data_IF_954913189146
#
_entry.id   IF_954913189146
#
_cell.length_a   1.000
_cell.length_b   1.000
_cell.length_c   1.000
_cell.angle_alpha   90.00
_cell.angle_beta   90.00
_cell.angle_gamma   90.00
#
_symmetry.space_group_name_H-M   'P 1'
#
loop_
_entity.id
_entity.type
_entity.pdbx_description
1 polymer ?
#
# COMPACT_ATOMS: atom_id res chain seq x y z
N UNK A 1 49.95 6.84 -73.21
CA UNK A 1 49.76 7.37 -72.07
C UNK A 1 48.82 6.16 -71.92
N UNK A 2 48.71 5.83 -70.67
CA UNK A 2 47.96 4.83 -69.67
C UNK A 2 47.32 5.21 -68.77
N UNK A 3 45.94 5.08 -68.95
CA UNK A 3 44.65 5.40 -67.56
C UNK A 3 45.25 4.14 -66.83
N UNK A 4 45.33 4.63 -65.69
CA UNK A 4 44.75 3.72 -64.64
C UNK A 4 43.59 3.60 -63.72
N UNK A 5 42.25 3.30 -63.81
CA UNK A 5 41.68 3.26 -62.99
C UNK A 5 41.26 2.99 -61.39
N UNK A 6 41.07 4.20 -60.63
CA UNK A 6 41.08 4.12 -59.45
C UNK A 6 39.84 2.87 -58.57
N UNK A 7 40.51 2.27 -58.47
CA UNK A 7 39.48 1.36 -57.36
C UNK A 7 39.09 1.84 -55.53
N UNK A 8 38.07 2.36 -56.14
CA UNK A 8 37.52 3.00 -54.82
C UNK A 8 36.80 1.46 -53.83
N UNK A 9 37.80 1.17 -53.22
CA UNK A 9 37.12 0.05 -51.92
C UNK A 9 36.57 0.56 -50.92
N UNK A 10 35.00 0.26 -51.15
CA UNK A 10 34.00 0.91 -50.20
C UNK A 10 33.89 -0.61 -48.62
N UNK A 11 34.96 -0.06 -48.01
CA UNK A 11 34.99 -0.97 -46.53
C UNK A 11 33.14 -1.45 -46.14
N UNK A 12 32.48 -2.78 -46.22
CA UNK A 12 31.59 -2.93 -45.45
C UNK A 12 31.90 -3.17 -44.05
N UNK A 13 32.89 -3.32 -43.45
CA UNK A 13 33.33 -3.81 -42.07
C UNK A 13 32.21 -2.21 -41.32
N UNK A 14 32.79 -1.11 -41.74
CA UNK A 14 32.32 0.56 -41.22
C UNK A 14 30.97 0.74 -40.92
N UNK A 15 30.14 0.19 -41.98
CA UNK A 15 28.79 0.34 -41.86
C UNK A 15 27.95 -0.91 -41.15
N UNK A 16 28.56 -2.16 -40.42
CA UNK A 16 27.95 -2.79 -39.33
C UNK A 16 28.82 -2.43 -38.19
N UNK A 17 29.79 -1.80 -37.84
CA UNK A 17 30.53 -1.18 -36.79
C UNK A 17 29.51 -0.11 -36.34
N UNK A 18 28.95 1.11 -37.29
CA UNK A 18 28.19 2.06 -36.65
C UNK A 18 26.53 1.62 -36.62
N UNK A 19 26.15 0.47 -36.88
CA UNK A 19 24.77 -0.10 -37.02
C UNK A 19 24.85 -0.72 -35.40
N UNK A 20 25.95 -1.26 -35.19
CA UNK A 20 26.41 -2.42 -33.96
C UNK A 20 26.67 -1.42 -32.94
N UNK A 21 26.97 -0.04 -32.87
CA UNK A 21 27.38 1.30 -31.95
C UNK A 21 26.00 1.92 -32.01
N UNK A 22 25.17 1.93 -32.51
CA UNK A 22 23.57 2.82 -32.56
C UNK A 22 22.78 1.71 -32.33
N UNK A 23 22.69 0.51 -31.61
CA UNK A 23 21.65 -0.55 -31.42
C UNK A 23 22.71 -0.79 -30.10
N UNK A 24 23.61 -0.70 -29.74
CA UNK A 24 23.88 -0.58 -28.27
C UNK A 24 23.57 0.35 -27.69
N UNK A 25 23.54 1.80 -28.57
CA UNK A 25 23.22 3.21 -27.80
C UNK A 25 21.79 2.98 -27.56
N UNK A 26 20.65 2.30 -28.18
CA UNK A 26 19.45 2.42 -28.31
C UNK A 26 18.99 1.29 -27.17
N UNK A 27 19.52 0.38 -27.11
CA UNK A 27 19.55 -0.27 -26.05
C UNK A 27 20.11 0.27 -24.69
N UNK A 28 21.14 0.84 -24.64
CA UNK A 28 21.44 1.18 -23.64
C UNK A 28 20.63 2.38 -22.83
N UNK A 29 19.68 3.32 -23.90
CA UNK A 29 18.88 3.95 -23.29
C UNK A 29 17.30 3.69 -22.86
N UNK A 30 16.87 2.58 -23.04
CA UNK A 30 15.98 1.66 -22.64
C UNK A 30 15.73 1.20 -21.30
N UNK A 31 17.15 1.06 -21.14
CA UNK A 31 17.67 0.53 -19.28
C UNK A 31 17.54 1.74 -18.24
N UNK A 32 17.56 3.40 -18.53
CA UNK A 32 18.25 3.26 -17.13
C UNK A 32 16.85 4.46 -16.93
N UNK A 33 15.72 4.42 -17.68
CA UNK A 33 14.82 5.58 -17.84
C UNK A 33 13.29 5.03 -16.87
N UNK A 34 13.30 3.65 -16.09
CA UNK A 34 11.59 2.95 -15.74
C UNK A 34 12.11 2.99 -14.57
N UNK A 35 12.66 3.04 -13.93
CA UNK A 35 12.91 2.78 -12.20
C UNK A 35 12.92 3.68 -11.15
N UNK A 36 13.17 5.05 -12.46
CA UNK A 36 13.16 6.66 -11.67
C UNK A 36 11.73 7.20 -12.00
N UNK A 37 11.37 6.73 -12.84
CA UNK A 37 10.20 7.35 -13.64
C UNK A 37 9.00 7.10 -12.61
N UNK A 38 9.27 5.59 -11.84
CA UNK A 38 7.83 4.72 -10.87
C UNK A 38 7.93 6.00 -9.72
N UNK A 39 8.88 5.82 -8.89
CA UNK A 39 9.26 6.63 -7.33
C UNK A 39 9.17 7.90 -7.47
N UNK A 40 9.45 8.47 -8.98
CA UNK A 40 8.37 10.00 -9.04
C UNK A 40 7.46 10.23 -9.24
N UNK A 41 6.47 9.14 -10.34
CA UNK A 41 5.20 9.47 -9.97
C UNK A 41 4.79 8.88 -8.90
N UNK A 42 5.26 7.90 -7.80
CA UNK A 42 4.31 7.46 -6.79
C UNK A 42 4.75 8.97 -5.89
N UNK A 43 5.93 9.77 -5.56
CA UNK A 43 6.20 10.63 -5.09
C UNK A 43 5.17 11.68 -5.35
N UNK A 44 5.02 12.06 -6.69
CA UNK A 44 4.07 13.28 -7.16
C UNK A 44 2.53 12.96 -7.13
N UNK A 45 2.06 11.57 -6.67
CA UNK A 45 0.69 11.45 -6.34
C UNK A 45 0.67 11.49 -4.58
N UNK A 46 1.34 11.34 -4.06
CA UNK A 46 1.54 10.94 -2.38
C UNK A 46 1.83 13.18 -2.22
N UNK A 47 1.98 13.65 -3.34
CA UNK A 47 2.27 14.88 -2.32
C UNK A 47 1.68 16.12 -3.02
N UNK A 48 0.21 15.48 -3.50
CA UNK A 48 -0.58 15.87 -4.44
C UNK A 48 -1.71 16.26 -3.20
N UNK A 49 -1.91 17.50 -3.38
CA UNK A 49 -3.29 17.98 -2.50
C UNK A 49 -4.50 17.69 -3.14
N UNK A 50 -4.66 18.42 -4.78
CA UNK A 50 -5.43 18.10 -5.58
C UNK A 50 -6.09 16.76 -5.07
N UNK A 51 -7.34 16.50 -4.25
CA UNK A 51 -8.09 15.08 -4.39
C UNK A 51 -9.02 14.93 -5.71
N UNK A 52 -9.46 15.55 -6.03
CA UNK A 52 -10.05 15.77 -7.69
C UNK A 52 -8.84 15.01 -8.49
N UNK A 53 -8.43 15.65 -8.81
CA UNK A 53 -7.31 15.61 -9.71
C UNK A 53 -6.72 14.16 -9.41
N UNK A 54 -6.37 13.91 -8.39
CA UNK A 54 -6.16 12.27 -8.08
C UNK A 54 -7.04 11.47 -8.13
N UNK A 55 -8.31 11.11 -8.03
CA UNK A 55 -9.62 11.01 -8.45
C UNK A 55 -9.94 10.36 -9.72
N UNK A 56 -10.00 11.64 -10.27
CA UNK A 56 -9.32 11.09 -11.90
C UNK A 56 -8.72 10.83 -12.39
N UNK A 57 -7.17 10.87 -12.13
CA UNK A 57 -5.98 10.64 -12.79
C UNK A 57 -5.78 9.06 -12.34
N UNK A 58 -6.15 8.73 -10.82
CA UNK A 58 -5.74 7.24 -10.39
C UNK A 58 -6.30 6.24 -11.08
N UNK A 59 -7.43 6.21 -12.05
CA UNK A 59 -7.77 4.66 -12.49
C UNK A 59 -6.77 4.35 -13.93
N UNK A 60 -6.43 5.86 -14.64
CA UNK A 60 -4.91 5.37 -15.26
C UNK A 60 -3.94 5.13 -15.27
N UNK A 61 -3.71 5.46 -13.83
CA UNK A 61 -2.10 4.89 -13.11
C UNK A 61 -2.50 3.13 -12.87
N UNK A 62 -3.93 2.73 -12.16
CA UNK A 62 -4.01 1.46 -12.00
C UNK A 62 -3.97 0.44 -13.28
N UNK A 63 -4.52 1.37 -14.47
CA UNK A 63 -4.31 0.46 -15.87
C UNK A 63 -3.01 -0.32 -16.10
N UNK A 64 -1.93 1.57 -15.87
CA UNK A 64 -0.37 1.12 -16.13
C UNK A 64 0.13 -0.11 -15.17
N UNK A 65 0.38 0.17 -14.29
CA UNK A 65 0.47 -0.47 -12.80
C UNK A 65 0.24 -2.37 -13.30
N UNK A 66 -1.13 -2.60 -13.83
CA UNK A 66 -1.81 -4.20 -14.21
C UNK A 66 -0.85 -4.21 -15.57
N UNK A 67 -0.35 -2.90 -17.04
CA UNK A 67 0.21 -3.61 -17.41
C UNK A 67 1.64 -3.90 -17.07
N UNK A 68 2.29 -3.19 -16.38
CA UNK A 68 3.84 -3.82 -15.80
C UNK A 68 3.32 -4.88 -15.11
N UNK A 69 2.51 -5.09 -14.59
CA UNK A 69 2.21 -6.83 -13.56
C UNK A 69 2.34 -7.54 -14.61
N UNK A 70 1.61 -7.54 -16.00
CA UNK A 70 1.35 -8.29 -16.60
C UNK A 70 2.57 -8.31 -17.74
N UNK A 71 3.47 -7.60 -18.14
CA UNK A 71 4.69 -7.92 -18.71
C UNK A 71 6.04 -8.79 -18.05
N UNK A 72 5.85 -8.65 -16.23
CA UNK A 72 6.50 -9.35 -15.42
C UNK A 72 5.39 -9.93 -14.36
N UNK A 73 5.32 -10.76 -14.42
CA UNK A 73 3.38 -11.30 -13.41
C UNK A 73 4.85 -11.62 -12.25
N UNK A 74 6.02 -11.73 -11.80
CA UNK A 74 6.80 -12.36 -10.78
C UNK A 74 8.05 -11.23 -10.27
N UNK A 75 7.78 -9.81 -10.92
CA UNK A 75 8.33 -8.70 -9.98
C UNK A 75 7.59 -7.95 -9.09
N UNK A 76 8.66 -8.27 -8.24
CA UNK A 76 7.40 -8.34 -6.83
C UNK A 76 6.92 -6.59 -6.18
N UNK A 77 7.89 -5.64 -7.20
CA UNK A 77 8.38 -4.36 -6.67
C UNK A 77 6.77 -3.98 -7.61
N UNK A 78 6.06 -4.40 -8.70
CA UNK A 78 5.21 -4.06 -9.27
C UNK A 78 3.40 -4.80 -8.68
N UNK A 79 3.80 -5.88 -7.94
CA UNK A 79 3.39 -6.39 -7.00
C UNK A 79 2.00 -5.62 -6.36
N UNK A 80 3.55 -5.08 -5.48
CA UNK A 80 3.45 -4.22 -4.43
C UNK A 80 3.07 -3.03 -4.50
N UNK A 81 3.42 -2.41 -5.27
CA UNK A 81 2.69 -1.20 -5.66
C UNK A 81 1.35 -1.18 -6.45
N UNK A 82 0.99 -2.47 -7.15
CA UNK A 82 -0.24 -2.95 -7.68
C UNK A 82 -1.49 -2.92 -6.08
N UNK A 83 -1.03 -3.39 -5.06
CA UNK A 83 -2.17 -4.19 -3.84
C UNK A 83 -1.95 -2.68 -3.03
N UNK A 84 -0.91 -1.80 -3.13
CA UNK A 84 -1.29 -0.87 -2.18
C UNK A 84 -1.82 0.19 -2.77
N UNK A 85 -2.13 0.63 -4.36
CA UNK A 85 -2.23 1.49 -4.76
C UNK A 85 -3.83 1.29 -5.05
N UNK A 86 -4.46 -0.24 -5.46
CA UNK A 86 -5.78 -1.02 -5.68
C UNK A 86 -6.70 -0.29 -4.10
N UNK A 87 -5.77 -0.87 -3.14
CA UNK A 87 -6.42 -0.59 -2.09
C UNK A 87 -6.97 0.83 -1.01
N UNK A 88 -5.56 1.62 -1.74
CA UNK A 88 -5.80 3.22 -1.40
C UNK A 88 -7.07 3.61 -2.34
N UNK A 89 -7.18 3.37 -3.69
CA UNK A 89 -7.83 4.31 -4.98
C UNK A 89 -9.31 3.40 -3.74
N UNK A 90 -9.81 2.27 -3.71
CA UNK A 90 -10.44 1.68 -3.18
C UNK A 90 -11.19 2.62 -1.83
N UNK A 91 -10.17 2.43 -0.96
CA UNK A 91 -10.67 3.27 0.22
C UNK A 91 -10.60 4.92 0.39
N UNK A 92 -10.12 5.25 -0.64
CA UNK A 92 -10.53 6.98 -0.61
C UNK A 92 -11.41 6.99 -1.70
N UNK A 93 -12.08 6.63 -2.55
CA UNK A 93 -12.68 7.04 -4.00
C UNK A 93 -13.87 5.60 -4.31
N UNK A 94 -14.11 5.09 -3.99
CA UNK A 94 -14.87 3.70 -4.09
C UNK A 94 -15.97 3.73 -2.63
N UNK A 95 -17.22 3.97 -3.46
CA UNK A 95 -18.49 3.76 -2.57
C UNK A 95 -18.35 2.17 -2.25
N UNK A 96 -19.02 1.92 -1.51
CA UNK A 96 -19.56 0.12 -0.59
C UNK A 96 -20.19 -0.69 -1.80
N UNK A 97 -19.60 -1.65 -2.27
CA UNK A 97 -20.70 -2.46 -3.49
C UNK A 97 -19.59 -3.35 -4.22
N UNK A 98 -19.91 -3.86 -5.09
CA UNK A 98 -19.37 -4.59 -6.26
C UNK A 98 -17.90 -4.10 -6.66
N UNK A 99 -18.50 -2.78 -6.67
CA UNK A 99 -16.87 -2.06 -7.40
C UNK A 99 -15.99 -1.96 -6.36
N UNK A 100 -15.69 -1.98 -4.96
CA UNK A 100 -15.22 -2.12 -4.15
C UNK A 100 -14.68 -3.14 -3.74
N UNK A 101 -15.59 -4.54 -4.01
CA UNK A 101 -15.26 -5.85 -3.80
C UNK A 101 -14.53 -6.32 -5.30
N UNK A 102 -14.37 -5.89 -6.29
CA UNK A 102 -13.49 -6.49 -7.38
C UNK A 102 -12.34 -5.64 -6.86
N UNK A 103 -12.25 -4.52 -6.62
CA UNK A 103 -11.09 -4.02 -6.66
C UNK A 103 -9.60 -4.14 -5.63
N UNK A 104 -10.68 -4.44 -4.34
CA UNK A 104 -10.10 -4.75 -3.23
C UNK A 104 -9.46 -6.44 -3.36
N UNK A 105 -10.25 -7.56 -4.43
CA UNK A 105 -9.85 -8.36 -4.43
C UNK A 105 -8.37 -8.55 -5.34
N UNK A 106 -8.78 -7.55 -6.46
CA UNK A 106 -7.83 -7.54 -7.58
C UNK A 106 -6.32 -7.10 -6.14
N UNK A 107 -6.57 -6.45 -5.39
CA UNK A 107 -5.24 -5.98 -4.17
C UNK A 107 -4.79 -6.67 -3.53
N UNK A 108 -5.62 -8.13 -3.25
CA UNK A 108 -5.36 -8.89 -2.45
C UNK A 108 -4.86 -9.75 -3.06
N UNK A 109 -4.98 -10.41 -4.32
CA UNK A 109 -4.11 -11.10 -5.49
C UNK A 109 -2.65 -10.46 -5.47
N UNK A 110 -2.34 -9.40 -5.83
CA UNK A 110 -1.25 -8.79 -6.02
C UNK A 110 -0.53 -9.08 -4.62
N UNK A 111 -1.16 -8.47 -3.18
CA UNK A 111 -0.46 -8.32 -1.95
C UNK A 111 0.17 -10.47 -1.67
N UNK A 112 -0.77 -11.18 -2.40
CA UNK A 112 -0.32 -12.43 -2.28
C UNK A 112 0.91 -12.88 -2.91
N UNK A 113 0.46 -12.51 -4.41
CA UNK A 113 1.63 -12.79 -5.66
C UNK A 113 3.07 -11.80 -4.87
N UNK A 114 2.88 -10.88 -4.30
CA UNK A 114 4.27 -9.92 -3.99
C UNK A 114 4.86 -10.33 -2.71
N UNK A 115 4.16 -11.23 -1.89
CA UNK A 115 4.95 -12.47 -1.14
C UNK A 115 5.26 -13.17 -1.01
N UNK A 116 4.48 -14.31 -2.02
CA UNK A 116 4.92 -15.22 -3.13
C UNK A 116 6.69 -14.75 -3.36
N UNK A 117 6.27 -13.84 -4.67
CA UNK A 117 7.95 -13.43 -5.44
C UNK A 117 8.93 -13.14 -4.61
N UNK A 118 8.69 -12.57 -3.63
CA UNK A 118 9.70 -12.26 -2.39
C UNK A 118 10.54 -13.58 -1.96
N UNK A 119 9.21 -14.62 -1.27
CA UNK A 119 9.84 -15.81 -0.41
C UNK A 119 8.91 -16.72 -0.36
N UNK A 120 8.95 -18.15 -0.41
CA UNK A 120 8.88 -19.30 -0.99
C UNK A 120 7.66 -19.67 0.19
N UNK A 121 8.32 -19.33 1.61
CA UNK A 121 7.61 -19.43 2.35
C UNK A 121 5.92 -18.33 2.68
N UNK A 122 5.82 -17.64 1.67
CA UNK A 122 4.84 -16.64 1.52
C UNK A 122 4.00 -16.85 0.38
N UNK A 123 3.87 -17.94 -0.15
CA UNK A 123 2.94 -18.55 -1.49
C UNK A 123 1.98 -19.67 -0.36
N UNK A 124 0.69 -18.53 -0.81
CA UNK A 124 -0.43 -19.30 -0.39
C UNK A 124 -0.44 -19.11 0.86
N UNK A 125 0.20 -18.39 1.73
CA UNK A 125 -0.03 -18.12 3.17
C UNK A 125 -1.73 -17.80 3.82
N UNK A 126 -2.43 -16.91 3.07
CA UNK A 126 -3.81 -17.16 3.11
C UNK A 126 -4.74 -18.36 3.38
N UNK A 127 -4.29 -19.02 3.12
CA UNK A 127 -5.06 -20.66 2.90
C UNK A 127 -4.77 -21.63 3.63
N UNK A 128 -3.44 -21.56 4.10
CA UNK A 128 -2.93 -22.88 4.70
C UNK A 128 -3.79 -22.84 5.89
N UNK A 129 -3.72 -23.97 6.98
CA UNK A 129 -4.14 -24.75 8.10
C UNK A 129 -3.66 -23.31 9.10
N UNK A 130 -4.13 -23.18 10.16
CA UNK A 130 -3.39 -22.48 11.72
C UNK A 130 -2.09 -23.13 12.04
N UNK A 131 -1.96 -24.25 11.98
CA UNK A 131 -0.39 -24.50 12.60
C UNK A 131 0.68 -24.38 11.34
N UNK A 132 0.04 -24.50 10.05
CA UNK A 132 1.21 -24.34 8.82
C UNK A 132 1.44 -22.92 8.44
N UNK A 133 0.24 -22.42 8.64
CA UNK A 133 0.14 -20.99 8.55
C UNK A 133 1.40 -20.07 9.35
N UNK A 134 1.09 -20.47 10.64
CA UNK A 134 2.57 -20.19 11.74
C UNK A 134 3.54 -20.49 11.65
N UNK A 135 3.69 -21.48 11.48
CA UNK A 135 5.39 -21.99 10.74
C UNK A 135 6.14 -21.35 9.34
N UNK A 136 4.97 -21.16 8.73
CA UNK A 136 5.39 -20.30 7.00
C UNK A 136 5.46 -18.90 7.70
N UNK A 137 4.37 -18.28 8.34
CA UNK A 137 4.74 -16.76 9.05
C UNK A 137 6.00 -17.02 9.37
N UNK A 138 6.91 -17.66 10.37
CA UNK A 138 7.65 -17.43 11.07
C UNK A 138 9.23 -17.59 10.28
N UNK A 139 8.84 -18.11 8.95
CA UNK A 139 10.08 -18.31 8.02
C UNK A 139 10.36 -17.33 7.48
N UNK A 140 9.63 -16.20 7.29
CA UNK A 140 10.06 -14.80 7.13
C UNK A 140 10.60 -13.94 7.55
N UNK A 141 11.30 -13.24 6.93
CA UNK A 141 12.49 -12.20 8.03
C UNK A 141 12.25 -10.86 7.42
N UNK A 142 13.07 -9.72 8.04
CA UNK A 142 13.05 -8.77 7.59
C UNK A 142 13.20 -7.94 5.97
N UNK A 143 13.50 -8.91 5.35
CA UNK A 143 13.81 -8.86 3.98
C UNK A 143 12.43 -8.46 2.98
N UNK A 144 11.42 -9.52 3.67
CA UNK A 144 9.83 -10.09 3.24
C UNK A 144 8.71 -8.70 3.88
N UNK A 145 9.86 -7.66 4.44
CA UNK A 145 8.75 -6.71 5.36
C UNK A 145 8.22 -6.09 4.35
N UNK A 146 8.31 -5.26 3.33
CA UNK A 146 7.62 -4.17 2.71
C UNK A 146 6.49 -5.12 1.85
N UNK A 147 6.54 -6.71 1.49
CA UNK A 147 5.75 -7.15 0.93
C UNK A 147 4.68 -8.22 1.81
N UNK A 148 5.62 -7.98 2.86
CA UNK A 148 4.12 -8.71 4.25
C UNK A 148 3.40 -7.31 4.76
N UNK A 149 3.93 -5.76 4.73
CA UNK A 149 2.74 -4.96 4.77
C UNK A 149 1.90 -5.14 3.91
N UNK A 150 2.52 -4.67 2.89
CA UNK A 150 1.60 -4.76 1.74
C UNK A 150 0.10 -5.68 1.46
N UNK A 151 0.54 -7.01 1.41
CA UNK A 151 -0.01 -8.21 1.99
C UNK A 151 -1.22 -7.65 3.08
N UNK A 152 -0.74 -7.25 4.02
CA UNK A 152 -1.73 -7.20 5.33
C UNK A 152 -2.65 -5.92 4.95
N UNK A 153 -2.32 -5.15 4.20
CA UNK A 153 -2.72 -3.69 3.49
C UNK A 153 -3.59 -3.93 2.79
N UNK A 154 -3.87 -4.98 1.73
CA UNK A 154 -4.74 -5.29 0.70
C UNK A 154 -5.71 -6.35 1.49
N UNK A 155 -5.15 -7.08 2.09
CA UNK A 155 -6.26 -8.51 3.17
C UNK A 155 -7.33 -7.22 4.09
N UNK A 156 -6.91 -6.41 4.46
CA UNK A 156 -7.30 -5.61 5.51
C UNK A 156 -8.34 -4.67 4.64
N UNK A 157 -8.01 -4.31 3.65
CA UNK A 157 -9.14 -3.78 2.68
C UNK A 157 -10.19 -4.34 1.61
N UNK A 158 -9.67 -5.61 1.71
CA UNK A 158 -10.47 -7.11 1.01
C UNK A 158 -11.63 -7.14 2.22
N UNK A 159 -11.17 -7.42 3.43
CA UNK A 159 -12.12 -7.52 4.63
C UNK A 159 -13.12 -6.26 4.93
N UNK A 160 -12.28 -5.36 4.58
CA UNK A 160 -13.40 -4.37 4.95
C UNK A 160 -14.58 -4.12 3.63
N UNK A 161 -14.49 -4.13 2.48
CA UNK A 161 -15.16 -4.48 1.32
C UNK A 161 -16.14 -5.58 1.48
N UNK A 162 -16.07 -6.26 2.33
CA UNK A 162 -16.59 -8.20 2.76
C UNK A 162 -17.55 -7.89 3.88
N UNK A 163 -17.45 -6.59 4.66
CA UNK A 163 -18.40 -6.76 5.98
C UNK A 163 -19.04 -7.49 6.38
N UNK A 164 -19.87 -8.11 5.24
CA UNK A 164 -21.13 -8.97 5.66
C UNK A 164 -20.98 -10.02 5.80
N UNK A 165 -19.53 -10.22 5.25
CA UNK A 165 -19.39 -12.08 4.74
C UNK A 165 -18.88 -12.70 6.27
N UNK A 166 -19.66 -13.74 6.35
CA UNK A 166 -18.88 -14.60 7.68
C UNK A 166 -16.98 -15.31 7.93
N UNK A 167 -16.89 -15.12 6.20
CA UNK A 167 -15.85 -15.52 5.90
C UNK A 167 -14.34 -14.26 6.03
N UNK A 168 -14.86 -12.98 6.19
CA UNK A 168 -14.21 -12.58 7.08
C UNK A 168 -13.60 -12.37 8.80
N UNK A 169 -14.82 -12.96 9.35
CA UNK A 169 -14.11 -12.66 11.05
C UNK A 169 -13.44 -14.08 10.66
N UNK A 170 -13.42 -15.29 9.91
CA UNK A 170 -12.20 -16.38 10.19
C UNK A 170 -11.14 -15.93 9.92
N UNK A 171 -10.76 -15.13 9.11
CA UNK A 171 -9.52 -14.75 8.21
C UNK A 171 -9.11 -13.76 9.46
N UNK A 172 -9.82 -12.63 10.59
CA UNK A 172 -9.12 -11.50 10.96
C UNK A 172 -8.02 -12.18 11.94
N UNK A 173 -8.36 -13.16 12.63
CA UNK A 173 -6.89 -13.43 13.43
C UNK A 173 -5.86 -13.68 12.64
N UNK A 174 -5.57 -14.28 11.85
CA UNK A 174 -4.66 -14.68 10.92
C UNK A 174 -4.31 -13.17 10.45
N UNK A 175 -4.61 -12.05 9.89
CA UNK A 175 -4.06 -10.92 9.57
C UNK A 175 -3.90 -10.28 10.83
N UNK A 176 -4.51 -10.13 11.99
CA UNK A 176 -3.87 -9.61 13.34
C UNK A 176 -2.48 -10.43 13.43
N UNK A 177 -2.58 -11.44 13.52
CA UNK A 177 -0.74 -12.43 13.42
C UNK A 177 0.27 -11.76 12.92
N UNK A 178 -0.20 -11.56 11.36
CA UNK A 178 1.02 -11.21 10.63
C UNK A 178 1.01 -9.94 10.71
N UNK A 179 0.41 -9.15 11.26
CA UNK A 179 0.61 -7.73 11.94
C UNK A 179 1.65 -7.93 13.23
N UNK A 180 1.20 -8.63 14.05
CA UNK A 180 1.80 -8.75 15.25
C UNK A 180 3.45 -9.24 14.91
N UNK A 181 3.51 -10.48 14.00
CA UNK A 181 4.97 -11.08 13.71
C UNK A 181 5.79 -9.58 13.05
N UNK A 182 5.36 -9.09 11.76
CA UNK A 182 5.64 -7.67 10.78
C UNK A 182 6.26 -6.83 12.28
N UNK A 183 5.79 -6.72 12.75
CA UNK A 183 5.79 -5.84 14.04
C UNK A 183 7.13 -5.66 15.18
N UNK A 184 7.40 -7.14 15.19
CA UNK A 184 8.58 -7.61 15.84
C UNK A 184 10.02 -7.49 14.71
N UNK A 185 9.97 -7.96 13.62
CA UNK A 185 10.53 -7.54 12.72
C UNK A 185 11.67 -6.37 12.42
N UNK A 186 13.15 -6.36 12.37
CA UNK A 186 14.04 -5.21 12.26
C UNK A 186 13.77 -4.59 10.68
N UNK A 187 12.16 -3.85 10.33
CA UNK A 187 12.91 -3.40 8.91
C UNK A 187 11.18 -2.15 8.96
N UNK A 188 11.87 -0.86 8.43
CA UNK A 188 10.80 0.27 8.04
C UNK A 188 9.15 -0.25 8.31
N UNK A 189 9.40 -1.56 7.76
CA UNK A 189 7.37 -1.64 7.09
C UNK A 189 7.14 -2.27 8.58
N UNK A 190 7.83 -2.24 9.67
CA UNK A 190 7.42 -2.07 11.12
C UNK A 190 6.85 -1.01 11.63
N UNK A 191 6.92 -0.35 11.19
CA UNK A 191 6.59 1.45 11.45
C UNK A 191 5.00 1.83 12.17
N UNK A 192 4.83 2.99 11.84
CA UNK A 192 3.71 3.64 12.39
C UNK A 192 2.06 2.57 11.58
N UNK A 193 2.17 2.59 10.76
CA UNK A 193 1.05 2.09 9.85
C UNK A 193 0.56 1.22 10.05
N UNK A 194 1.71 -0.31 10.17
CA UNK A 194 1.51 -1.16 10.93
C UNK A 194 0.75 -1.46 12.35
N UNK A 195 1.52 -0.77 13.46
CA UNK A 195 0.73 -0.32 14.37
C UNK A 195 -0.67 0.44 14.05
N UNK A 196 -1.05 1.14 13.53
CA UNK A 196 -1.92 1.70 13.12
C UNK A 196 -3.38 0.56 13.01
N UNK A 197 -2.76 -0.43 12.03
CA UNK A 197 -3.52 -1.46 11.49
C UNK A 197 -4.17 -2.85 12.89
N UNK A 198 -2.90 -2.69 13.64
CA UNK A 198 -3.19 -3.46 15.05
C UNK A 198 -3.90 -2.74 15.80
N UNK A 199 -3.51 -1.43 15.82
CA UNK A 199 -4.86 -1.05 16.48
C UNK A 199 -6.69 -0.81 16.29
N UNK A 200 -6.65 -0.70 14.62
CA UNK A 200 -7.69 -1.03 14.12
C UNK A 200 -8.19 -2.04 14.22
N UNK A 201 -7.50 -3.13 14.64
CA UNK A 201 -7.39 -4.64 14.32
C UNK A 201 -8.09 -5.21 16.02
N UNK A 202 -7.29 -4.46 16.57
CA UNK A 202 -8.15 -4.55 18.17
C UNK A 202 -9.18 -4.39 18.57
N UNK A 203 -9.66 -2.68 18.36
CA UNK A 203 -10.77 -2.07 17.96
C UNK A 203 -11.93 -2.50 17.07
N UNK A 204 -12.03 -3.90 16.44
CA UNK A 204 -13.43 -4.03 15.51
C UNK A 204 -14.02 -4.68 16.37
N UNK A 205 -14.30 -5.26 17.21
CA UNK A 205 -15.04 -5.97 18.35
C UNK A 205 -14.86 -5.52 19.90
N UNK A 206 -15.77 -5.19 20.50
CA UNK A 206 -15.77 -4.81 22.05
C UNK A 206 -15.27 -6.12 22.75
N UNK A 207 -14.38 -5.53 23.88
CA UNK A 207 -14.15 -6.88 24.68
C UNK A 207 -14.97 -7.92 24.76
N UNK A 208 -16.22 -7.87 25.53
CA UNK A 208 -17.40 -9.05 25.37
C UNK A 208 -16.85 -10.31 24.42
N UNK A 209 -16.52 -9.15 22.96
CA UNK A 209 -16.52 -10.25 21.88
C UNK A 209 -15.31 -10.20 21.50
N UNK A 210 -14.34 -10.19 22.67
CA UNK A 210 -12.77 -10.82 22.01
C UNK A 210 -11.95 -9.18 21.24
N UNK A 211 -12.82 -8.54 21.43
CA UNK A 211 -11.90 -7.17 21.06
C UNK A 211 -11.26 -7.18 22.58
N UNK A 212 -9.68 -6.40 22.32
CA UNK A 212 -8.87 -5.48 23.05
C UNK A 212 -8.59 -4.12 23.22
N UNK A 213 -9.39 -3.55 24.13
CA UNK A 213 -9.43 -2.17 23.76
C UNK A 213 -8.07 -1.59 24.30
N UNK A 214 -7.50 -2.13 25.46
CA UNK A 214 -6.41 -1.87 25.87
C UNK A 214 -5.26 -2.09 25.12
N UNK A 215 -5.04 -2.81 24.43
CA UNK A 215 -3.68 -3.33 23.59
C UNK A 215 -4.01 -2.16 22.11
N UNK A 216 -5.15 -2.16 21.65
CA UNK A 216 -6.07 -1.11 20.99
C UNK A 216 -4.95 -0.08 20.90
N UNK A 217 -5.12 0.77 22.08
CA UNK A 217 -4.94 2.13 22.60
C UNK A 217 -3.42 2.18 22.43
N UNK A 218 -2.72 0.75 23.10
CA UNK A 218 -1.09 0.79 23.30
C UNK A 218 -1.00 1.24 21.47
N UNK A 219 -1.12 0.01 20.37
CA UNK A 219 -1.11 0.00 19.29
C UNK A 219 -1.36 1.67 18.59
N UNK A 220 -2.25 1.85 18.62
CA UNK A 220 -2.50 3.47 17.83
C UNK A 220 -1.40 4.75 18.94
N UNK A 221 -1.00 4.27 19.86
CA UNK A 221 -0.53 5.73 20.86
C UNK A 221 1.09 5.32 20.13
N UNK A 222 1.72 3.38 20.00
CA UNK A 222 2.59 3.32 19.01
C UNK A 222 2.89 3.95 18.16
N UNK A 223 2.07 3.54 17.15
CA UNK A 223 1.87 4.25 16.15
C UNK A 223 1.85 5.95 15.77
N UNK A 224 1.23 6.47 16.58
CA UNK A 224 1.50 8.12 16.79
C UNK A 224 3.19 8.56 16.75
N UNK A 225 3.24 7.57 17.99
CA UNK A 225 5.11 7.61 18.33
C UNK A 225 5.77 8.20 17.12
N UNK A 226 5.93 6.86 16.35
CA UNK A 226 6.69 6.11 15.31
C UNK A 226 6.22 7.13 13.94
N UNK A 227 4.91 7.81 13.65
CA UNK A 227 4.55 8.33 12.38
C UNK A 227 5.12 10.02 13.10
N UNK A 228 4.69 10.45 13.99
CA UNK A 228 5.16 11.81 14.31
C UNK A 228 4.04 12.92 14.39
N UNK A 229 4.27 14.22 14.45
CA UNK A 229 3.27 14.76 13.96
C UNK A 229 2.44 15.13 12.47
N UNK A 230 3.59 14.89 11.57
CA UNK A 230 3.23 14.73 9.99
C UNK A 230 2.24 13.62 9.77
N UNK A 231 2.11 12.37 10.49
CA UNK A 231 0.90 11.45 9.95
C UNK A 231 -0.36 11.95 10.83
N UNK A 232 -1.42 12.37 10.15
CA UNK A 232 -3.00 12.87 10.30
C UNK A 232 -3.47 11.47 10.13
N UNK A 233 -3.43 10.74 9.16
CA UNK A 233 -3.84 9.92 9.22
C UNK A 233 -4.37 8.30 10.32
N UNK A 234 -3.15 7.92 11.36
CA UNK A 234 -3.60 7.47 12.61
C UNK A 234 -4.23 8.31 13.62
N UNK A 235 -4.63 9.63 14.06
CA UNK A 235 -5.42 10.14 14.62
C UNK A 235 -6.63 9.97 13.84
N UNK A 236 -7.27 10.02 12.72
CA UNK A 236 -8.35 9.75 12.12
C UNK A 236 -9.21 8.25 12.49
N UNK A 237 -8.05 7.44 12.34
CA UNK A 237 -8.31 6.20 12.73
C UNK A 237 -8.40 5.88 13.99
N UNK A 238 -7.68 6.09 15.09
CA UNK A 238 -7.87 6.43 16.52
C UNK A 238 -8.86 6.85 16.86
N UNK A 239 -9.90 7.81 16.21
CA UNK A 239 -10.89 8.31 16.62
C UNK A 239 -12.12 7.26 16.31
N UNK A 240 -12.13 7.38 14.66
CA UNK A 240 -13.11 6.41 14.10
C UNK A 240 -13.35 4.78 14.91
N UNK A 241 -12.31 3.91 15.28
CA UNK A 241 -12.17 2.86 15.83
C UNK A 241 -12.25 2.49 17.01
N UNK A 242 -11.29 3.57 17.72
CA UNK A 242 -10.98 2.88 18.92
C UNK A 242 -12.39 3.72 20.43
N UNK A 243 -11.87 5.59 19.73
CA UNK A 243 -12.97 6.92 20.77
C UNK A 243 -14.31 6.20 20.73
N UNK A 244 -14.85 5.98 18.74
CA UNK A 244 -15.94 5.32 19.00
C UNK A 244 -16.36 4.29 19.50
N UNK A 245 -16.14 3.13 19.24
CA UNK A 245 -15.74 1.88 20.16
C UNK A 245 -16.57 2.30 21.41
N UNK A 246 -15.49 2.87 22.21
CA UNK A 246 -15.90 3.14 23.79
C UNK A 246 -16.73 4.38 24.27
N UNK A 247 -17.36 5.13 22.97
CA UNK A 247 -18.07 6.18 23.47
C UNK A 247 -17.72 7.63 23.81
N UNK A 248 -16.05 7.46 23.72
CA UNK A 248 -15.54 8.34 24.86
C UNK A 248 -15.29 9.62 23.17
N UNK A 249 -16.60 10.60 23.37
CA UNK A 249 -16.16 11.76 22.15
C UNK A 249 -15.23 12.75 22.62
N UNK A 250 -14.80 12.77 23.64
CA UNK A 250 -13.74 13.84 24.65
C UNK A 250 -12.85 13.53 23.12
N UNK A 251 -12.40 12.32 23.69
CA UNK A 251 -11.38 11.73 22.88
C UNK A 251 -11.26 12.04 21.36
N UNK A 252 -12.72 11.22 21.02
CA UNK A 252 -12.95 11.64 19.51
C UNK A 252 -12.21 12.70 18.72
N UNK A 253 -13.33 13.98 19.39
CA UNK A 253 -13.51 15.33 19.21
C UNK A 253 -12.05 15.90 18.93
N UNK A 254 -11.20 15.96 20.01
CA UNK A 254 -9.83 16.24 19.97
C UNK A 254 -8.76 15.85 18.88
N UNK A 255 -8.77 14.69 18.95
CA UNK A 255 -8.19 13.93 17.94
C UNK A 255 -8.36 14.12 16.35
N UNK A 256 -9.81 14.67 16.20
CA UNK A 256 -10.39 15.16 14.73
C UNK A 256 -10.17 16.61 14.77
N UNK A 257 -10.00 17.77 15.78
CA UNK A 257 -9.53 18.78 15.63
C UNK A 257 -8.03 19.27 15.25
N UNK A 258 -7.45 17.95 16.28
CA UNK A 258 -5.58 18.18 15.90
C UNK A 258 -5.51 18.11 14.40
N UNK A 259 -5.96 16.90 13.78
CA UNK A 259 -6.41 16.54 12.67
C UNK A 259 -6.38 18.19 11.54
N UNK A 260 -7.57 19.04 11.32
CA UNK A 260 -7.94 19.66 10.83
C UNK A 260 -7.17 21.12 11.28
N UNK A 261 -6.28 21.06 12.40
CA UNK A 261 -5.67 22.50 12.79
C UNK A 261 -4.46 22.07 12.36
N UNK A 262 -3.53 20.69 11.85
CA UNK A 262 -2.57 20.60 11.37
C UNK A 262 -2.15 20.92 9.72
N UNK A 263 -1.37 21.29 9.45
CA UNK A 263 -0.84 21.43 8.17
C UNK A 263 -0.12 19.99 7.18
N UNK A 264 -1.71 19.62 6.06
CA UNK A 264 -1.23 18.60 5.36
C UNK A 264 -0.19 18.63 4.83
N UNK A 265 0.76 19.36 4.36
CA UNK A 265 1.80 19.38 3.55
C UNK A 265 3.45 18.70 4.16
N UNK A 266 3.36 17.78 4.10
CA UNK A 266 4.43 16.47 4.89
C UNK A 266 4.80 15.83 3.63
N UNK A 267 6.23 16.17 3.37
CA UNK A 267 6.81 15.38 2.27
C UNK A 267 6.31 13.89 2.19
N UNK A 268 5.58 13.60 0.81
CA UNK A 268 5.29 12.21 1.01
C UNK A 268 4.27 11.37 1.69
N UNK A 269 3.39 12.46 2.42
CA UNK A 269 2.35 12.54 2.93
C UNK A 269 1.33 13.70 2.69
N UNK A 270 1.12 14.01 2.15
CA UNK A 270 0.54 15.25 1.25
C UNK A 270 -1.04 15.04 1.13
N UNK A 271 -0.80 13.79 0.16
CA UNK A 271 -2.56 12.80 -0.45
C UNK A 271 -3.44 12.60 1.12
N UNK A 272 -2.30 11.42 1.69
CA UNK A 272 -2.69 10.45 2.94
C UNK A 272 -3.44 11.77 4.30
N UNK A 273 -3.03 12.99 4.51
CA UNK A 273 -3.14 13.88 5.15
C UNK A 273 -4.37 14.87 4.47
N UNK A 274 -4.47 15.21 3.31
CA UNK A 274 -5.63 15.95 3.03
C UNK A 274 -6.93 15.29 3.05
N UNK A 275 -6.54 13.71 2.87
CA UNK A 275 -8.02 12.90 3.29
C UNK A 275 -8.51 12.66 4.56
N UNK A 276 -7.21 12.00 5.48
CA UNK A 276 -7.56 12.53 6.84
C UNK A 276 -8.37 13.63 7.18
N UNK A 277 -7.69 15.20 6.78
CA UNK A 277 -8.61 16.07 6.82
C UNK A 277 -10.33 16.04 6.79
N UNK A 278 -10.45 15.55 5.21
CA UNK A 278 -11.43 15.37 4.47
C UNK A 278 -12.45 14.63 6.02
N UNK A 279 -12.22 13.09 6.01
CA UNK A 279 -12.60 11.99 7.23
C UNK A 279 -12.81 12.97 8.03
N UNK A 280 -12.18 13.27 9.00
CA UNK A 280 -11.94 14.03 10.36
C UNK A 280 -12.86 15.19 9.84
N UNK A 281 -13.70 15.77 9.19
CA UNK A 281 -14.76 16.44 9.07
C UNK A 281 -16.26 15.54 8.72
N UNK A 282 -16.10 14.94 8.17
CA UNK A 282 -17.38 14.02 8.35
C UNK A 282 -17.30 12.88 9.84
N UNK A 283 -16.83 12.84 10.26
CA UNK A 283 -16.49 12.16 11.48
C UNK A 283 -17.39 13.00 12.32
N UNK A 284 -16.68 14.45 12.73
CA UNK A 284 -16.96 15.08 13.30
C UNK A 284 -18.72 15.86 13.22
N UNK A 285 -18.61 16.34 11.76
CA UNK A 285 -20.09 15.96 11.19
C UNK A 285 -21.37 15.29 11.80
N UNK A 286 -21.35 13.89 11.69
CA UNK A 286 -21.25 12.61 12.27
C UNK A 286 -21.69 12.44 13.71
N UNK A 287 -20.83 13.28 14.64
CA UNK A 287 -20.57 12.77 15.98
C UNK A 287 -22.05 12.50 16.80
N UNK A 288 -22.75 14.59 16.45
CA UNK A 288 -23.89 14.52 17.30
C UNK A 288 -24.78 13.13 17.23
N UNK A 289 -25.08 12.51 15.86
CA UNK A 289 -26.11 11.27 15.79
C UNK A 289 -24.88 9.87 16.65
N UNK A 290 -23.85 9.85 16.79
CA UNK A 290 -23.02 8.63 17.34
C UNK A 290 -23.65 8.81 18.31
N UNK A 291 -22.61 9.50 19.32
CA UNK A 291 -22.22 9.88 20.65
C UNK A 291 -23.69 10.44 21.22
#
# INVERSE_FOLDING_TARGET
VKDVPMRVFSRPAGRLMVVLVLAIAVMGLSACGLPRLDSQLQQSLLEQDDVELVRAGAPAYLLLIDSLIAGDPTEARWLIQGARLYSLYAAAFVEEGERARRLTARAFDYGQRALCARCRAGCGLAELSPADFATRLQALDAAEGDALLAFCQSWLAWCQAHKGDLRVLAVLPRLQQTLEYLVTLDTPAAGSEAWQYLGILHSLRPAALGGDPQRARCCFEQALCLGGTGDLTVKVAYARYYARLLYDRELHDRLLHEVLQADPRVAGRTLPNVLAQQQARQLLDSADGYF
#
